data_IF_665363063148
#
_entry.id   IF_665363063148
#
_cell.length_a   1.000
_cell.length_b   1.000
_cell.length_c   1.000
_cell.angle_alpha   90.00
_cell.angle_beta   90.00
_cell.angle_gamma   90.00
#
_symmetry.space_group_name_H-M   'P 1'
#
loop_
_entity.id
_entity.type
_entity.pdbx_description
1 polymer ?
#
# COMPACT_ATOMS: atom_id res chain seq x y z
N UNK A 1 -14.78 15.29 -12.79
CA UNK A 1 -15.84 16.25 -12.22
C UNK A 1 -14.73 15.96 -10.42
N UNK A 2 -14.35 16.70 -9.67
CA UNK A 2 -13.14 16.48 -9.29
C UNK A 2 -14.03 15.41 -8.00
N UNK A 3 -12.55 14.80 -7.61
CA UNK A 3 -13.13 13.63 -6.40
C UNK A 3 -13.63 14.17 -4.97
N UNK A 4 -13.44 15.17 -5.10
CA UNK A 4 -13.58 15.83 -3.27
C UNK A 4 -14.93 16.27 -3.42
N UNK A 5 -15.25 17.07 -4.60
CA UNK A 5 -17.10 17.61 -4.87
C UNK A 5 -17.99 16.05 -4.99
N UNK A 6 -17.54 14.81 -5.50
CA UNK A 6 -18.63 13.63 -5.82
C UNK A 6 -18.60 13.63 -4.17
N UNK A 7 -17.19 13.40 -3.28
CA UNK A 7 -17.59 13.05 -2.22
C UNK A 7 -18.46 14.23 -1.05
N UNK A 8 -18.35 14.91 -1.92
CA UNK A 8 -19.50 16.52 -0.83
C UNK A 8 -20.79 15.79 -1.36
N UNK A 9 -21.02 15.90 -2.50
CA UNK A 9 -22.83 15.56 -2.49
C UNK A 9 -23.07 14.05 -2.17
N UNK A 10 -22.07 13.13 -1.42
CA UNK A 10 -22.22 11.37 -1.59
C UNK A 10 -22.67 12.37 -0.14
N UNK A 11 -22.14 12.94 0.47
CA UNK A 11 -22.19 13.02 2.13
C UNK A 11 -23.29 13.93 2.52
N UNK A 12 -23.55 14.81 1.83
CA UNK A 12 -24.64 15.45 1.21
C UNK A 12 -26.45 14.64 1.34
N UNK A 13 -26.08 13.97 0.54
CA UNK A 13 -27.28 12.63 0.09
C UNK A 13 -27.11 11.81 1.18
N UNK A 14 -25.72 11.14 1.88
CA UNK A 14 -26.32 10.55 2.83
C UNK A 14 -26.41 10.51 4.11
N UNK A 15 -26.60 11.86 4.39
CA UNK A 15 -26.82 12.47 5.55
C UNK A 15 -28.01 13.14 5.94
N UNK A 16 -28.71 13.18 4.65
CA UNK A 16 -30.36 13.99 4.06
C UNK A 16 -30.98 12.43 4.14
N UNK A 17 -30.31 11.56 3.97
CA UNK A 17 -31.10 10.12 3.83
C UNK A 17 -31.45 9.08 4.90
N UNK A 18 -29.72 8.78 5.60
CA UNK A 18 -29.18 8.37 7.14
C UNK A 18 -28.62 8.67 7.94
N UNK A 19 -28.82 9.97 8.44
CA UNK A 19 -28.36 10.92 9.30
C UNK A 19 -27.83 10.01 10.89
N UNK A 20 -28.01 8.61 10.85
CA UNK A 20 -27.43 8.04 11.80
C UNK A 20 -26.32 7.09 11.85
N UNK A 21 -26.06 6.54 10.42
CA UNK A 21 -25.21 5.50 9.79
C UNK A 21 -24.26 6.79 9.89
N UNK A 22 -23.32 6.72 9.67
CA UNK A 22 -22.16 7.49 9.37
C UNK A 22 -21.39 6.60 7.74
N UNK A 23 -20.92 7.47 7.09
CA UNK A 23 -20.85 7.47 5.61
C UNK A 23 -19.62 6.58 5.38
N UNK A 24 -19.86 5.27 4.65
CA UNK A 24 -18.49 4.69 3.88
C UNK A 24 -18.41 4.39 2.68
N UNK A 25 -16.87 4.79 2.10
CA UNK A 25 -16.92 4.53 0.65
C UNK A 25 -15.94 4.33 0.34
N UNK A 26 -15.84 4.00 -1.22
CA UNK A 26 -14.34 3.81 -1.62
C UNK A 26 -14.01 4.85 -2.57
N UNK A 27 -12.49 5.09 -2.83
CA UNK A 27 -12.04 5.98 -4.11
C UNK A 27 -11.37 5.29 -4.60
N UNK A 28 -11.18 4.92 -5.86
CA UNK A 28 -10.23 4.33 -6.49
C UNK A 28 -9.45 5.17 -7.30
N UNK A 29 -8.39 5.17 -7.31
CA UNK A 29 -7.85 6.56 -7.69
C UNK A 29 -6.32 5.73 -8.60
N UNK A 30 -6.32 5.67 -9.90
CA UNK A 30 -4.94 5.32 -10.27
C UNK A 30 -3.45 5.83 -9.70
N UNK A 31 -2.69 4.84 -9.40
CA UNK A 31 -1.44 5.08 -8.91
C UNK A 31 -0.92 6.20 -9.17
N UNK A 32 -0.05 7.18 -8.40
CA UNK A 32 0.54 8.34 -8.83
C UNK A 32 -0.87 9.65 -8.87
N UNK A 33 -1.88 9.50 -9.26
CA UNK A 33 -3.27 10.80 -9.74
C UNK A 33 -2.82 11.67 -8.50
N UNK A 34 -2.03 11.58 -7.05
CA UNK A 34 -2.74 12.51 -6.39
C UNK A 34 -3.40 12.27 -4.76
N UNK A 35 -3.50 10.61 -4.85
CA UNK A 35 -4.55 10.03 -3.29
C UNK A 35 -3.98 11.24 -2.13
N UNK A 36 -2.66 11.24 -1.94
CA UNK A 36 -2.26 11.70 -0.67
C UNK A 36 -2.95 13.23 -0.79
N UNK A 37 -2.80 14.27 -1.68
CA UNK A 37 -3.15 15.66 -2.19
C UNK A 37 -4.71 15.44 -1.60
N UNK A 38 -5.53 14.39 -2.91
CA UNK A 38 -7.18 14.14 -2.47
C UNK A 38 -7.32 14.37 -0.90
N UNK A 39 -6.99 13.10 -0.16
CA UNK A 39 -6.86 13.26 1.53
C UNK A 39 -6.83 14.74 2.03
N UNK A 40 -5.68 15.52 1.54
CA UNK A 40 -5.47 17.02 2.54
C UNK A 40 -6.82 17.38 2.31
N UNK A 41 -7.20 17.62 1.00
CA UNK A 41 -8.67 18.15 0.44
C UNK A 41 -9.70 17.69 1.16
N UNK A 42 -9.77 16.53 1.61
CA UNK A 42 -11.10 16.17 2.50
C UNK A 42 -11.52 16.02 3.78
N UNK A 43 -9.89 16.06 3.99
CA UNK A 43 -10.09 17.05 5.67
C UNK A 43 -10.73 18.31 5.49
N UNK A 44 -10.71 19.43 4.89
CA UNK A 44 -11.06 20.43 5.24
C UNK A 44 -12.41 19.99 5.06
N UNK A 45 -13.20 19.75 3.66
CA UNK A 45 -14.08 19.43 3.02
C UNK A 45 -14.59 18.94 4.05
N UNK A 46 -14.58 17.52 4.16
CA UNK A 46 -15.75 17.23 5.53
C UNK A 46 -15.58 18.00 6.64
N UNK A 47 -14.30 18.24 7.22
CA UNK A 47 -14.65 19.22 8.53
C UNK A 47 -15.97 20.50 8.41
N UNK A 48 -15.68 21.36 6.83
CA UNK A 48 -16.33 21.81 6.67
C UNK A 48 -18.31 21.90 6.65
N UNK A 49 -18.20 20.45 6.28
CA UNK A 49 -19.72 19.81 6.13
C UNK A 49 -20.11 19.62 7.79
N UNK A 50 -19.18 19.14 8.13
CA UNK A 50 -19.74 18.75 10.08
C UNK A 50 -19.94 19.88 10.86
N UNK A 51 -19.12 20.70 10.39
CA UNK A 51 -19.24 22.28 11.14
C UNK A 51 -20.45 23.03 10.62
N UNK A 52 -20.59 23.25 9.55
CA UNK A 52 -21.62 24.01 8.79
C UNK A 52 -23.11 23.35 8.44
N UNK A 53 -23.29 21.63 8.53
CA UNK A 53 -24.18 21.50 8.45
C UNK A 53 -25.10 21.44 10.35
N UNK A 54 -26.42 21.10 10.22
CA UNK A 54 -27.25 21.45 11.38
C UNK A 54 -26.54 19.99 12.66
N UNK A 55 -25.96 19.55 12.43
CA UNK A 55 -24.69 18.58 12.90
C UNK A 55 -24.00 19.58 13.89
N UNK A 56 -23.41 20.22 13.87
CA UNK A 56 -22.53 20.42 14.36
C UNK A 56 -21.43 20.10 15.46
N UNK A 57 -20.61 19.02 14.36
CA UNK A 57 -19.67 18.14 14.90
C UNK A 57 -18.46 18.84 14.92
N UNK A 58 -17.31 18.45 15.51
CA UNK A 58 -15.80 18.27 15.34
C UNK A 58 -15.35 17.25 14.78
N UNK A 59 -14.66 17.22 13.73
CA UNK A 59 -13.94 16.01 13.40
C UNK A 59 -12.89 16.24 13.60
N UNK A 60 -12.05 14.56 13.69
CA UNK A 60 -10.67 14.11 13.89
C UNK A 60 -10.47 12.93 12.94
N UNK A 61 -9.38 13.46 12.25
CA UNK A 61 -8.91 12.70 11.05
C UNK A 61 -7.53 11.54 12.03
N UNK A 62 -8.00 10.34 11.05
CA UNK A 62 -7.21 9.62 11.34
C UNK A 62 -6.34 8.94 9.32
N UNK A 63 -5.15 9.08 8.90
CA UNK A 63 -4.67 8.84 7.93
C UNK A 63 -3.96 7.27 7.73
N UNK A 64 -4.52 6.73 7.74
CA UNK A 64 -3.65 4.84 7.99
C UNK A 64 -3.02 4.25 7.04
N UNK A 65 -1.45 4.04 7.18
CA UNK A 65 -1.19 3.79 6.17
C UNK A 65 -0.34 1.82 6.10
N UNK A 66 -0.27 1.23 5.02
CA UNK A 66 -0.01 -0.30 5.16
C UNK A 66 1.81 -0.37 5.65
N UNK A 67 2.82 0.99 5.09
CA UNK A 67 3.67 0.72 4.74
C UNK A 67 4.56 1.80 5.60
N UNK A 68 5.79 1.85 6.15
CA UNK A 68 6.68 2.43 6.73
C UNK A 68 7.16 4.11 6.11
N UNK A 69 7.14 3.51 5.08
CA UNK A 69 7.86 4.53 3.47
C UNK A 69 6.59 5.01 3.37
N UNK A 70 5.79 4.96 3.01
CA UNK A 70 3.84 5.46 3.09
C UNK A 70 3.80 6.43 4.43
N UNK A 71 4.43 5.83 5.28
CA UNK A 71 3.60 7.12 6.68
C UNK A 71 5.09 7.99 6.72
N UNK A 72 5.83 8.09 6.45
CA UNK A 72 6.94 9.30 5.93
C UNK A 72 6.34 10.26 5.27
N UNK A 73 5.95 9.45 4.09
CA UNK A 73 5.36 10.27 2.47
C UNK A 73 4.20 11.24 2.89
N UNK A 74 3.73 10.74 3.41
CA UNK A 74 2.02 11.24 4.32
C UNK A 74 2.23 12.01 5.33
N UNK A 75 3.11 11.56 6.32
CA UNK A 75 3.98 13.09 7.22
C UNK A 75 4.39 14.14 6.60
N UNK A 76 5.03 14.05 5.69
CA UNK A 76 5.93 15.09 4.43
C UNK A 76 5.04 15.88 3.83
N UNK A 77 3.97 14.98 3.12
CA UNK A 77 3.10 15.64 2.26
C UNK A 77 1.97 16.50 2.90
N UNK A 78 1.52 16.11 4.24
CA UNK A 78 0.34 16.76 5.24
C UNK A 78 0.69 18.08 5.36
N UNK A 79 1.98 17.87 6.46
CA UNK A 79 3.07 19.13 6.96
C UNK A 79 3.36 19.88 5.88
N UNK A 80 3.79 19.84 4.60
CA UNK A 80 4.24 20.99 3.57
C UNK A 80 2.57 21.38 3.02
N UNK A 81 1.09 21.00 3.06
CA UNK A 81 0.47 21.64 3.28
C UNK A 81 -0.29 22.55 4.41
N UNK A 82 -0.13 22.21 5.23
CA UNK A 82 -0.19 23.15 6.21
C UNK A 82 -1.36 22.52 7.36
N UNK A 83 -0.84 21.42 7.21
CA UNK A 83 -1.52 20.25 8.83
C UNK A 83 -0.60 20.05 9.24
N UNK A 84 -0.80 20.12 10.95
CA UNK A 84 -0.34 19.58 11.78
C UNK A 84 -0.17 18.23 12.14
N UNK A 85 1.10 17.40 11.68
CA UNK A 85 0.59 15.60 11.69
C UNK A 85 1.21 15.05 13.06
N UNK A 86 -0.04 14.46 13.14
CA UNK A 86 0.99 13.99 14.86
C UNK A 86 0.74 12.26 14.25
N UNK A 87 2.21 11.30 14.82
CA UNK A 87 1.98 10.11 14.04
C UNK A 87 1.62 9.35 15.68
N UNK A 88 1.21 8.01 15.57
CA UNK A 88 0.81 6.97 16.51
C UNK A 88 2.00 6.06 16.70
N UNK A 89 2.86 6.14 17.56
CA UNK A 89 4.10 5.76 18.06
C UNK A 89 3.94 4.22 18.06
N UNK A 90 2.51 3.89 19.01
CA UNK A 90 2.71 2.31 19.36
C UNK A 90 0.99 2.41 19.29
N UNK A 91 0.80 0.76 19.72
CA UNK A 91 -0.81 0.64 20.20
C UNK A 91 -1.07 1.47 21.53
N UNK A 92 -0.47 1.71 22.11
CA UNK A 92 -1.10 2.12 23.51
C UNK A 92 -1.31 4.26 23.36
N UNK A 93 -0.38 4.88 22.91
CA UNK A 93 -0.48 5.98 22.14
C UNK A 93 -1.51 6.36 21.22
N UNK A 94 -1.19 5.27 19.88
CA UNK A 94 -2.98 5.24 19.49
C UNK A 94 -4.25 5.35 19.96
N UNK A 95 -4.43 3.94 21.23
CA UNK A 95 -5.46 3.82 22.07
C UNK A 95 -5.54 5.32 23.01
N UNK A 96 -4.80 5.91 23.19
CA UNK A 96 -4.52 7.14 23.90
C UNK A 96 -5.41 8.03 23.31
N UNK A 97 -4.94 8.12 22.05
CA UNK A 97 -5.23 9.75 20.79
C UNK A 97 -6.62 9.09 20.18
N UNK A 98 -7.34 7.95 20.23
CA UNK A 98 -8.59 7.30 20.14
C UNK A 98 -9.81 7.54 21.09
N UNK A 99 -8.88 7.65 22.62
CA UNK A 99 -9.99 7.46 23.70
C UNK A 99 -9.87 9.40 24.10
N UNK A 100 -8.98 10.17 23.31
CA UNK A 100 -9.31 11.56 23.19
C UNK A 100 -10.19 12.22 22.70
N UNK A 101 -10.87 13.23 23.39
CA UNK A 101 -12.06 13.70 22.51
C UNK A 101 -11.56 14.74 22.25
N UNK A 102 -10.45 15.19 22.48
CA UNK A 102 -9.86 16.67 22.31
C UNK A 102 -9.34 16.29 20.71
N UNK A 103 -10.13 17.19 19.88
CA UNK A 103 -9.90 17.66 18.31
C UNK A 103 -8.17 18.25 17.92
N UNK A 104 -7.92 18.53 18.57
CA UNK A 104 -6.06 19.20 18.77
C UNK A 104 -5.60 18.68 19.77
N UNK A 105 -4.24 18.06 19.24
CA UNK A 105 -3.67 17.46 20.37
C UNK A 105 -2.48 18.70 20.98
N UNK A 106 -2.10 19.90 19.82
CA UNK A 106 -1.91 20.64 19.72
C UNK A 106 -2.53 22.44 20.63
N UNK A 107 -1.88 23.36 21.34
CA UNK A 107 -2.30 24.60 21.68
C UNK A 107 -2.72 25.42 20.35
N UNK A 108 -2.38 24.90 19.09
CA UNK A 108 -2.58 25.80 18.43
C UNK A 108 -3.47 26.16 17.14
N UNK A 109 -4.40 25.28 17.61
CA UNK A 109 -5.89 25.03 16.82
C UNK A 109 -5.67 25.38 15.29
N UNK A 110 -4.41 24.75 15.12
CA UNK A 110 -4.45 23.86 13.79
C UNK A 110 -5.06 22.74 13.48
N UNK A 111 -5.20 22.90 11.74
CA UNK A 111 -6.14 21.70 11.76
C UNK A 111 -4.84 20.12 11.50
N UNK A 112 -5.84 19.79 12.36
CA UNK A 112 -4.51 18.05 12.34
C UNK A 112 -5.13 16.90 12.18
N UNK A 113 -4.13 16.23 11.62
CA UNK A 113 -4.45 14.55 11.06
C UNK A 113 -3.15 13.95 11.92
N UNK A 114 -3.96 12.80 12.44
CA UNK A 114 -3.28 11.88 13.41
C UNK A 114 -2.86 10.06 11.59
N UNK A 115 -1.77 9.97 11.79
CA UNK A 115 -0.99 9.25 10.38
C UNK A 115 -0.47 7.86 11.49
N UNK A 116 -0.94 6.88 10.67
CA UNK A 116 -1.06 5.62 11.11
C UNK A 116 -0.47 4.62 10.22
N UNK A 117 0.41 4.04 11.17
CA UNK A 117 1.15 2.94 10.16
C UNK A 117 0.82 1.50 11.35
N UNK A 118 0.05 0.67 10.13
CA UNK A 118 -0.38 -0.98 10.54
C UNK A 118 0.61 -1.70 10.75
N UNK A 119 1.86 -1.70 10.27
CA UNK A 119 3.12 -2.36 9.93
C UNK A 119 3.93 -2.06 11.61
N UNK A 120 4.03 -0.93 12.00
CA UNK A 120 4.54 -0.39 13.64
C UNK A 120 3.84 -1.76 14.88
N UNK A 121 2.71 -1.51 14.18
CA UNK A 121 1.77 -2.78 15.65
C UNK A 121 1.57 -3.49 15.27
N UNK A 122 1.87 -4.22 14.12
CA UNK A 122 2.51 -5.91 14.00
C UNK A 122 3.41 -6.26 15.15
N UNK A 123 3.19 -7.07 16.44
CA UNK A 123 4.49 -7.67 17.12
C UNK A 123 5.19 -8.19 16.53
N UNK A 124 6.58 -8.45 16.46
CA UNK A 124 7.59 -9.09 16.11
C UNK A 124 7.25 -11.06 16.01
N UNK A 125 6.40 -10.71 17.09
CA UNK A 125 5.90 -12.39 17.69
C UNK A 125 4.93 -12.36 17.31
N UNK A 126 4.13 -12.02 16.11
CA UNK A 126 2.69 -12.50 15.86
C UNK A 126 3.09 -12.95 14.39
N UNK A 127 4.31 -13.65 14.51
CA UNK A 127 4.71 -14.86 13.24
C UNK A 127 4.52 -15.89 14.20
N UNK A 128 3.37 -16.51 14.48
CA UNK A 128 2.84 -18.13 14.91
C UNK A 128 4.47 -18.92 15.29
N UNK A 129 4.82 -18.43 16.64
CA UNK A 129 5.38 -19.78 17.26
C UNK A 129 4.78 -20.81 17.24
N UNK A 130 5.48 -22.28 16.70
CA UNK A 130 4.60 -23.46 16.31
C UNK A 130 3.56 -23.63 17.02
N UNK A 131 4.13 -23.54 18.49
CA UNK A 131 3.13 -23.95 19.97
C UNK A 131 2.17 -23.00 20.27
N UNK A 132 1.95 -22.00 19.16
CA UNK A 132 0.53 -20.81 20.63
C UNK A 132 -0.49 -21.42 19.87
N UNK A 133 -1.11 -21.47 20.82
CA UNK A 133 -2.75 -21.70 21.08
C UNK A 133 -3.61 -21.33 19.68
N UNK A 134 -4.31 -21.56 19.30
CA UNK A 134 -4.80 -21.04 18.03
C UNK A 134 -6.30 -19.61 18.23
N UNK A 135 -6.14 -19.59 19.95
CA UNK A 135 -7.45 -19.29 20.48
C UNK A 135 -7.03 -17.68 21.01
N UNK A 136 -5.48 -16.84 21.13
CA UNK A 136 -5.75 -15.89 21.40
C UNK A 136 -5.84 -15.08 20.64
N UNK A 137 -6.96 -14.31 20.48
CA UNK A 137 -7.48 -13.54 19.81
C UNK A 137 -6.30 -11.99 19.89
N UNK A 138 -5.65 -11.39 18.61
CA UNK A 138 -4.72 -10.43 18.45
C UNK A 138 -5.13 -9.10 19.79
N UNK A 139 -4.56 -8.93 20.59
CA UNK A 139 -4.54 -8.08 21.54
C UNK A 139 -5.40 -6.65 21.01
N UNK A 140 -6.53 -6.37 21.37
CA UNK A 140 -7.42 -5.12 21.02
C UNK A 140 -6.94 -3.49 21.21
N UNK A 141 -6.56 -3.05 20.45
CA UNK A 141 -6.12 -1.46 20.36
C UNK A 141 -7.03 -0.79 21.48
N UNK A 142 -8.25 -1.10 21.47
CA UNK A 142 -9.33 -0.08 22.26
C UNK A 142 -10.34 -1.41 22.39
N UNK A 143 -10.92 -1.71 23.27
CA UNK A 143 -12.09 -2.40 23.06
C UNK A 143 -13.19 -1.52 23.05
N UNK A 144 -14.20 -1.97 22.25
CA UNK A 144 -15.58 -0.97 21.65
C UNK A 144 -15.83 -0.23 23.09
N UNK A 145 -16.22 -1.33 23.99
CA UNK A 145 -16.98 -0.90 25.19
C UNK A 145 -16.01 0.50 25.69
N UNK A 146 -14.48 0.16 25.74
CA UNK A 146 -14.07 0.93 26.55
C UNK A 146 -13.82 2.16 25.53
N UNK A 147 -13.91 2.35 24.44
CA UNK A 147 -13.85 3.46 23.46
C UNK A 147 -15.32 4.01 23.64
N UNK A 148 -16.32 3.52 23.83
CA UNK A 148 -17.90 4.15 24.48
C UNK A 148 -17.92 4.99 25.48
N UNK A 149 -17.14 4.66 26.20
CA UNK A 149 -17.00 4.79 27.78
C UNK A 149 -16.20 5.98 28.11
N UNK A 150 -15.11 6.03 27.28
CA UNK A 150 -14.20 7.05 27.09
C UNK A 150 -14.59 8.10 26.22
N UNK A 151 -15.55 7.88 25.60
CA UNK A 151 -16.31 9.19 24.28
C UNK A 151 -17.70 9.80 24.96
N UNK A 152 -18.20 8.75 25.77
CA UNK A 152 -19.81 9.09 26.49
C UNK A 152 -20.61 10.55 26.29
N UNK A 153 -19.16 11.11 26.79
CA UNK A 153 -19.65 12.55 27.09
C UNK A 153 -19.22 13.44 25.90
N UNK A 154 -18.80 12.91 24.38
CA UNK A 154 -17.89 13.40 23.63
C UNK A 154 -18.70 13.28 22.35
N UNK A 155 -20.16 13.61 22.43
CA UNK A 155 -21.17 13.59 21.27
C UNK A 155 -21.17 14.47 19.72
N UNK A 156 -20.23 15.23 20.56
CA UNK A 156 -20.29 16.28 19.34
C UNK A 156 -18.95 15.88 18.08
N UNK A 157 -18.09 14.71 19.02
CA UNK A 157 -17.13 14.07 17.97
C UNK A 157 -16.98 13.43 17.04
N UNK A 158 -17.02 13.77 15.54
CA UNK A 158 -16.76 12.64 14.26
C UNK A 158 -15.92 12.68 13.95
N UNK A 159 -15.25 11.09 14.50
CA UNK A 159 -14.08 10.26 14.08
C UNK A 159 -14.02 10.23 12.45
N UNK A 160 -12.84 10.34 11.26
CA UNK A 160 -12.77 10.00 10.20
C UNK A 160 -11.55 9.56 9.93
N UNK A 161 -11.63 7.75 9.17
CA UNK A 161 -10.77 7.27 9.15
C UNK A 161 -10.59 6.98 7.57
N UNK A 162 -9.71 7.60 7.05
CA UNK A 162 -9.03 7.81 5.70
C UNK A 162 -7.82 6.49 5.31
N UNK A 163 -8.11 5.35 4.82
CA UNK A 163 -7.27 3.99 4.54
C UNK A 163 -6.88 4.28 3.53
N UNK A 164 -5.45 4.37 3.42
CA UNK A 164 -4.45 3.58 1.49
C UNK A 164 -4.12 2.66 1.76
N UNK A 165 -4.28 2.14 0.46
CA UNK A 165 -4.12 0.58 0.08
C UNK A 165 -5.12 -0.30 0.52
N UNK A 166 -6.48 0.05 1.01
CA UNK A 166 -7.29 -0.98 1.94
C UNK A 166 -7.39 -2.21 1.69
N UNK A 167 -7.22 -2.34 0.48
CA UNK A 167 -7.42 -3.89 -0.02
C UNK A 167 -6.36 -4.56 0.33
N UNK A 168 -5.10 -4.42 0.15
CA UNK A 168 -3.64 -5.36 0.34
C UNK A 168 -3.85 -5.29 2.08
N UNK A 169 -4.20 -4.66 2.88
CA UNK A 169 -3.85 -4.98 4.62
C UNK A 169 -4.86 -5.45 5.12
N UNK A 170 -6.32 -5.35 4.24
CA UNK A 170 -7.41 -5.96 5.11
C UNK A 170 -7.76 -7.61 5.19
N UNK A 171 -7.02 -8.48 6.17
CA UNK A 171 -7.62 -9.31 6.34
C UNK A 171 -8.89 -9.64 7.76
N UNK A 172 -9.65 -9.98 7.35
CA UNK A 172 -10.93 -10.29 8.07
C UNK A 172 -11.04 -11.17 9.10
N UNK A 173 -9.62 -12.34 9.26
CA UNK A 173 -9.46 -13.29 10.37
C UNK A 173 -8.80 -12.40 11.58
N UNK A 174 -8.75 -11.22 11.86
CA UNK A 174 -7.99 -10.82 13.17
C UNK A 174 -6.96 -10.36 12.96
N UNK A 175 -6.68 -9.36 11.92
CA UNK A 175 -5.33 -8.23 11.94
C UNK A 175 -6.01 -7.07 12.70
N UNK A 176 -4.60 -6.62 12.82
CA UNK A 176 -5.10 -5.19 13.94
C UNK A 176 -5.69 -4.01 13.08
N UNK A 177 -5.85 -4.52 11.34
CA UNK A 177 -6.36 -3.19 10.83
C UNK A 177 -7.98 -3.57 10.86
N UNK A 178 -8.46 -4.47 11.09
CA UNK A 178 -9.76 -5.38 11.06
C UNK A 178 -10.38 -4.13 12.92
N UNK A 179 -9.40 -4.45 13.53
CA UNK A 179 -9.75 -4.15 14.92
C UNK A 179 -10.34 -2.62 15.06
N UNK A 180 -8.86 -1.69 14.64
CA UNK A 180 -8.61 -0.37 14.33
C UNK A 180 -9.75 0.22 13.82
N UNK A 181 -10.47 -0.79 12.46
CA UNK A 181 -11.78 0.04 11.43
C UNK A 181 -13.01 -0.79 12.61
N UNK A 182 -12.90 -1.65 13.60
CA UNK A 182 -14.01 -1.70 14.03
C UNK A 182 -14.41 -1.45 15.31
N UNK A 183 -13.31 -0.77 15.95
CA UNK A 183 -12.97 0.32 17.17
C UNK A 183 -14.45 1.08 17.54
N UNK A 184 -14.55 1.99 16.33
CA UNK A 184 -15.86 3.18 16.05
C UNK A 184 -16.08 2.41 15.11
N UNK A 185 -17.73 2.43 15.62
CA UNK A 185 -19.09 2.30 14.34
C UNK A 185 -19.68 3.87 13.93
N UNK A 186 -19.43 4.49 14.48
CA UNK A 186 -20.25 5.89 14.30
C UNK A 186 -19.16 7.00 13.30
N UNK A 187 -17.98 6.17 13.34
CA UNK A 187 -16.53 6.78 12.37
C UNK A 187 -16.96 6.95 10.80
N UNK A 188 -16.99 7.90 9.96
CA UNK A 188 -16.41 8.06 8.76
C UNK A 188 -15.65 6.94 8.11
N UNK A 189 -15.67 6.06 7.37
CA UNK A 189 -14.60 5.36 6.41
C UNK A 189 -14.68 5.62 5.21
N UNK A 190 -13.18 5.94 4.40
CA UNK A 190 -13.13 6.58 3.32
C UNK A 190 -12.06 5.14 2.87
N UNK A 191 -12.10 4.75 2.04
CA UNK A 191 -10.99 3.43 1.26
C UNK A 191 -9.86 3.97 -0.01
N UNK A 192 -8.76 3.98 0.46
CA UNK A 192 -8.49 4.85 -1.04
C UNK A 192 -7.71 3.63 -1.56
N UNK A 193 -7.67 3.27 -2.95
CA UNK A 193 -7.18 2.25 -3.30
C UNK A 193 -6.59 2.49 -4.70
N UNK A 194 -5.61 1.71 -5.28
CA UNK A 194 -4.66 2.25 -6.56
C UNK A 194 -5.74 1.17 -7.65
N UNK A 195 -5.73 0.23 -7.66
CA UNK A 195 -6.39 -0.92 -8.15
C UNK A 195 -8.03 -1.12 -8.09
N UNK A 196 -8.97 -1.49 -8.86
CA UNK A 196 -10.18 -1.77 -8.87
C UNK A 196 -10.49 -2.80 -7.71
N UNK A 197 -11.88 -3.06 -6.99
CA UNK A 197 -11.84 -4.19 -6.37
C UNK A 197 -12.28 -4.96 -7.51
N UNK A 198 -11.85 -6.40 -7.91
CA UNK A 198 -12.61 -7.17 -8.99
C UNK A 198 -14.16 -8.23 -8.10
N UNK A 199 -13.82 -7.92 -6.69
CA UNK A 199 -14.50 -8.87 -6.41
C UNK A 199 -14.52 -10.45 -6.85
N UNK A 200 -13.92 -10.47 -6.57
CA UNK A 200 -13.26 -12.09 -7.54
C UNK A 200 -12.40 -12.74 -6.05
N UNK A 201 -11.86 -12.01 -5.16
CA UNK A 201 -11.36 -12.98 -4.20
C UNK A 201 -11.84 -12.05 -2.88
N UNK A 202 -11.86 -13.42 -1.60
CA UNK A 202 -12.73 -13.16 -0.49
C UNK A 202 -11.90 -11.37 0.23
N UNK A 203 -10.91 -11.01 -0.06
CA UNK A 203 -10.48 -9.57 0.32
C UNK A 203 -11.20 -8.54 0.02
N UNK A 204 -11.08 -8.43 -1.66
CA UNK A 204 -12.20 -7.70 -2.34
C UNK A 204 -13.19 -7.65 -2.00
N UNK A 205 -14.07 -8.53 -1.59
CA UNK A 205 -15.21 -8.58 -0.63
C UNK A 205 -15.78 -8.48 0.27
N UNK A 206 -14.36 -8.59 1.73
CA UNK A 206 -15.06 -8.03 2.45
C UNK A 206 -14.15 -6.23 3.24
N UNK A 207 -13.71 -5.74 1.76
CA UNK A 207 -13.20 -4.72 1.48
C UNK A 207 -14.33 -3.78 1.15
N UNK A 208 -15.37 -4.05 0.60
CA UNK A 208 -16.42 -3.83 -0.13
C UNK A 208 -17.44 -3.68 0.89
N UNK A 209 -17.24 -4.97 1.63
CA UNK A 209 -18.19 -5.33 2.58
C UNK A 209 -17.92 -4.18 4.27
N UNK A 210 -16.38 -3.59 4.27
CA UNK A 210 -16.22 -3.07 5.38
C UNK A 210 -16.40 -1.56 4.87
N UNK A 211 -16.14 -0.94 3.76
CA UNK A 211 -16.42 0.57 3.28
C UNK A 211 -17.17 0.36 2.23
N UNK A 212 -18.26 -0.13 1.71
CA UNK A 212 -19.43 -0.04 0.95
C UNK A 212 -19.13 0.23 -0.64
N UNK A 213 -19.79 1.13 -1.41
CA UNK A 213 -19.68 1.21 -2.61
C UNK A 213 -18.58 2.09 -3.37
N UNK A 214 -18.50 2.65 -4.38
CA UNK A 214 -17.39 3.62 -5.30
C UNK A 214 -17.97 5.27 -4.24
N UNK A 215 -17.62 5.62 -3.83
CA UNK A 215 -18.27 7.32 -4.17
C UNK A 215 -17.19 8.09 -5.25
N UNK A 216 -16.27 7.65 -5.45
CA UNK A 216 -15.07 7.98 -6.87
C UNK A 216 -14.70 7.14 -7.81
N UNK A 217 -14.29 6.79 -8.92
CA UNK A 217 -13.52 6.15 -9.86
C UNK A 217 -12.58 6.86 -10.39
N UNK A 218 -11.06 6.91 -11.25
CA UNK A 218 -10.34 7.84 -11.57
C UNK A 218 -9.32 6.69 -12.38
N UNK A 219 -9.55 6.22 -13.40
CA UNK A 219 -8.98 5.24 -13.75
C UNK A 219 -7.69 5.25 -14.88
N UNK A 220 -6.61 4.32 -14.87
CA UNK A 220 -5.23 4.33 -15.54
C UNK A 220 -5.67 5.12 -17.01
N UNK A 221 -6.73 4.93 -17.80
CA UNK A 221 -7.25 5.17 -18.76
C UNK A 221 -7.46 6.74 -19.06
N UNK A 222 -8.25 7.34 -17.79
CA UNK A 222 -8.40 8.72 -17.97
C UNK A 222 -7.51 9.38 -17.23
N UNK A 223 -6.14 8.69 -16.67
CA UNK A 223 -5.08 9.60 -16.29
C UNK A 223 -4.30 9.74 -17.27
N UNK A 224 -4.30 9.04 -18.07
CA UNK A 224 -3.31 9.08 -19.51
C UNK A 224 -4.02 10.00 -20.31
N UNK A 225 -4.85 10.03 -20.33
CA UNK A 225 -5.89 10.79 -21.42
C UNK A 225 -5.41 12.36 -20.87
N UNK A 226 -5.49 12.20 -19.31
CA UNK A 226 -5.58 13.74 -18.69
C UNK A 226 -4.00 14.09 -18.71
N UNK A 227 -3.27 13.31 -19.41
CA UNK A 227 -1.48 13.47 -19.16
C UNK A 227 -1.15 13.35 -17.42
N UNK A 228 -1.88 13.31 -16.59
CA UNK A 228 -1.53 12.97 -15.13
C UNK A 228 -0.49 11.84 -15.15
N UNK A 229 -0.58 11.05 -16.21
CA UNK A 229 0.10 9.13 -16.07
C UNK A 229 1.11 9.13 -17.21
N UNK A 230 2.52 8.32 -17.22
CA UNK A 230 2.60 7.85 -18.58
C UNK A 230 2.01 6.79 -19.04
N UNK A 231 2.37 6.59 -20.05
CA UNK A 231 1.83 5.40 -20.97
C UNK A 231 2.89 4.09 -20.52
N UNK A 232 2.28 3.02 -20.52
CA UNK A 232 2.83 2.15 -20.39
C UNK A 232 3.27 1.28 -21.58
N UNK A 233 4.29 0.83 -22.28
CA UNK A 233 4.49 -0.25 -23.48
C UNK A 233 5.04 -1.14 -22.32
N UNK A 234 4.05 -1.89 -22.94
CA UNK A 234 4.47 -3.37 -22.51
C UNK A 234 5.77 -4.36 -24.23
N UNK A 235 6.51 -4.95 -23.64
CA UNK A 235 7.51 -5.60 -24.56
C UNK A 235 7.63 -7.19 -24.15
N UNK A 236 7.49 -7.73 -25.10
CA UNK A 236 7.67 -9.26 -25.21
C UNK A 236 8.83 -9.33 -24.75
N UNK A 237 10.05 -10.14 -24.32
CA UNK A 237 10.61 -10.65 -24.33
C UNK A 237 11.42 -11.26 -25.44
N UNK A 238 12.96 -11.21 -25.69
CA UNK A 238 13.14 -11.78 -27.43
C UNK A 238 13.42 -13.50 -27.53
N UNK A 239 12.57 -13.18 -28.45
CA UNK A 239 12.04 -15.16 -28.67
C UNK A 239 13.77 -16.02 -28.29
N UNK A 240 15.07 -15.74 -28.36
CA UNK A 240 15.61 -16.18 -28.66
C UNK A 240 16.17 -16.76 -26.93
N UNK A 241 16.19 -15.37 -26.11
CA UNK A 241 15.78 -15.70 -24.96
C UNK A 241 15.22 -16.37 -24.22
N UNK A 242 13.71 -15.98 -24.36
CA UNK A 242 12.52 -17.02 -23.40
C UNK A 242 13.30 -18.35 -24.75
N UNK A 243 13.55 -19.01 -25.61
CA UNK A 243 13.77 -20.57 -26.05
C UNK A 243 14.99 -21.15 -24.96
N UNK A 244 15.90 -20.22 -24.78
CA UNK A 244 17.07 -20.04 -23.70
C UNK A 244 16.77 -20.21 -22.41
N UNK A 245 16.29 -20.04 -21.84
CA UNK A 245 15.50 -19.71 -20.55
C UNK A 245 14.35 -20.85 -20.50
N UNK A 246 13.94 -21.47 -21.02
CA UNK A 246 12.98 -22.77 -21.55
C UNK A 246 14.24 -24.20 -21.41
N UNK A 247 15.18 -24.01 -21.74
CA UNK A 247 16.07 -24.97 -22.07
C UNK A 247 16.70 -25.13 -20.80
N UNK A 248 17.12 -24.18 -20.18
CA UNK A 248 17.23 -24.10 -18.78
C UNK A 248 16.67 -25.06 -17.75
N UNK A 249 15.45 -24.10 -17.84
CA UNK A 249 14.74 -24.78 -17.09
C UNK A 249 14.13 -25.97 -17.38
N UNK A 250 14.04 -26.85 -18.42
CA UNK A 250 14.03 -28.21 -19.17
C UNK A 250 14.70 -29.25 -18.38
N UNK A 251 16.35 -28.55 -18.22
CA UNK A 251 17.66 -29.33 -18.01
C UNK A 251 17.67 -29.61 -16.46
N UNK A 252 17.05 -28.53 -15.65
CA UNK A 252 17.13 -27.79 -14.26
C UNK A 252 16.44 -29.07 -14.21
N UNK A 253 14.72 -29.03 -14.55
CA UNK A 253 13.92 -30.14 -14.05
C UNK A 253 14.39 -31.44 -14.18
N UNK A 254 15.00 -32.18 -15.13
CA UNK A 254 15.54 -33.14 -15.41
C UNK A 254 16.72 -33.57 -14.57
N UNK A 255 17.60 -32.52 -14.18
CA UNK A 255 18.77 -33.08 -13.20
C UNK A 255 18.48 -32.96 -11.73
N UNK A 256 17.27 -32.40 -11.41
CA UNK A 256 17.34 -32.45 -10.04
C UNK A 256 16.13 -33.27 -9.41
N UNK A 257 15.69 -33.96 -10.52
CA UNK A 257 14.13 -35.06 -10.12
C UNK A 257 15.22 -36.05 -10.26
N UNK A 258 14.63 -36.43 -8.67
CA UNK A 258 15.82 -37.77 -7.77
C UNK A 258 13.84 -38.44 -8.15
N UNK A 259 13.91 -39.76 -8.29
CA UNK A 259 12.40 -40.60 -7.86
C UNK A 259 11.12 -40.21 -8.25
N UNK A 260 10.94 -39.89 -9.69
CA UNK A 260 9.49 -39.41 -10.48
C UNK A 260 9.13 -38.01 -9.66
N UNK A 261 9.36 -37.55 -8.29
CA UNK A 261 8.66 -36.48 -8.06
C UNK A 261 9.19 -35.15 -8.78
N UNK A 262 7.75 -34.79 -8.96
CA UNK A 262 8.01 -33.03 -9.85
C UNK A 262 8.38 -32.14 -9.04
N UNK A 263 9.37 -31.21 -9.55
CA UNK A 263 10.28 -30.67 -8.88
C UNK A 263 9.48 -29.22 -9.08
N UNK A 264 9.50 -28.68 -7.77
CA UNK A 264 8.35 -27.31 -7.33
C UNK A 264 9.20 -26.22 -8.74
N UNK A 265 8.79 -25.29 -9.20
CA UNK A 265 8.97 -24.46 -9.72
C UNK A 265 10.26 -23.66 -9.19
N UNK A 266 9.69 -23.26 -7.75
CA UNK A 266 10.70 -22.22 -6.67
C UNK A 266 12.14 -22.74 -7.28
N UNK A 267 11.95 -23.87 -6.80
CA UNK A 267 13.50 -25.05 -7.00
C UNK A 267 14.18 -24.28 -8.33
N UNK A 268 13.45 -24.64 -8.97
CA UNK A 268 14.34 -24.21 -10.68
C UNK A 268 14.32 -22.58 -10.56
N UNK A 269 13.67 -21.67 -10.67
CA UNK A 269 13.64 -20.40 -10.42
C UNK A 269 14.49 -19.91 -9.15
N UNK A 270 14.88 -20.48 -8.17
CA UNK A 270 15.78 -20.20 -7.33
C UNK A 270 17.50 -20.62 -7.35
N UNK A 271 17.47 -21.04 -8.85
CA UNK A 271 18.61 -22.31 -8.66
C UNK A 271 19.60 -21.18 -9.96
N UNK A 272 20.86 -21.61 -9.30
CA UNK A 272 21.78 -20.43 -9.38
C UNK A 272 21.63 -20.08 -10.92
N UNK A 273 21.98 -21.04 -11.80
CA UNK A 273 21.93 -21.17 -13.23
C UNK A 273 20.36 -20.36 -14.20
N UNK A 274 19.79 -20.62 -13.87
CA UNK A 274 18.51 -19.90 -14.25
C UNK A 274 18.65 -18.31 -13.88
N UNK A 275 19.12 -18.05 -12.35
CA UNK A 275 18.95 -16.63 -12.26
C UNK A 275 20.38 -15.94 -12.87
N UNK A 276 21.35 -16.76 -13.10
CA UNK A 276 22.55 -16.21 -13.98
C UNK A 276 22.07 -15.66 -15.19
N UNK A 277 21.43 -16.51 -16.02
CA UNK A 277 20.84 -16.44 -17.09
C UNK A 277 19.56 -15.07 -17.50
N UNK A 278 18.60 -15.48 -16.43
CA UNK A 278 17.76 -14.31 -16.10
C UNK A 278 18.58 -12.63 -16.13
N UNK A 279 19.06 -12.65 -15.38
CA UNK A 279 20.37 -11.52 -14.69
C UNK A 279 20.98 -10.69 -16.38
N UNK A 280 21.38 -11.84 -16.86
CA UNK A 280 22.31 -11.70 -17.91
C UNK A 280 21.52 -10.73 -18.91
N UNK A 281 20.46 -11.21 -19.62
CA UNK A 281 19.36 -10.62 -20.67
C UNK A 281 19.03 -9.69 -19.79
N UNK A 282 18.60 -9.40 -19.23
CA UNK A 282 17.90 -7.84 -18.28
C UNK A 282 18.83 -6.44 -18.31
N UNK A 283 20.16 -6.83 -17.72
CA UNK A 283 21.63 -6.10 -17.56
C UNK A 283 21.99 -5.58 -18.90
N UNK A 284 21.77 -6.97 -19.91
CA UNK A 284 22.26 -6.37 -21.18
C UNK A 284 21.11 -5.48 -21.93
N UNK A 285 20.16 -5.71 -21.94
CA UNK A 285 18.96 -4.97 -22.34
C UNK A 285 18.78 -3.54 -21.39
N UNK A 286 18.66 -3.67 -20.67
CA UNK A 286 18.94 -2.12 -19.58
C UNK A 286 20.17 -1.14 -20.85
N UNK A 287 21.36 -1.99 -20.38
CA UNK A 287 22.63 -1.14 -20.95
C UNK A 287 22.49 -0.61 -22.42
N UNK A 288 21.49 -1.61 -23.39
CA UNK A 288 21.58 -1.16 -24.60
C UNK A 288 20.62 -0.14 -24.48
N UNK A 289 19.28 -0.26 -23.53
CA UNK A 289 18.15 1.09 -23.68
C UNK A 289 18.95 2.38 -23.19
N UNK A 290 20.20 2.25 -22.21
CA UNK A 290 20.67 3.48 -22.11
C UNK A 290 21.54 4.20 -23.16
N UNK A 291 21.94 3.09 -24.04
CA UNK A 291 23.11 3.65 -25.12
C UNK A 291 22.05 4.15 -26.13
N UNK A 292 21.22 3.37 -26.46
CA UNK A 292 20.28 3.93 -27.28
C UNK A 292 19.73 5.57 -26.99
N UNK A 293 18.94 5.32 -26.09
CA UNK A 293 18.92 7.40 -25.35
C UNK A 293 19.52 7.62 -25.09
N UNK A 294 20.58 7.82 -24.68
CA UNK A 294 22.38 8.30 -24.52
C UNK A 294 22.06 8.89 -23.51
N UNK A 295 21.46 8.35 -21.97
CA UNK A 295 20.68 8.56 -21.02
C UNK A 295 21.70 7.33 -19.58
N UNK A 296 22.38 7.84 -19.16
CA UNK A 296 23.29 6.68 -17.92
C UNK A 296 22.22 6.48 -16.37
N UNK A 297 21.13 7.20 -16.53
CA UNK A 297 20.38 7.86 -15.24
C UNK A 297 19.15 6.65 -15.35
N UNK A 298 19.18 6.30 -16.77
CA UNK A 298 17.46 5.55 -16.61
C UNK A 298 17.89 3.80 -15.70
N UNK A 299 17.30 3.70 -14.86
CA UNK A 299 16.66 2.97 -13.76
C UNK A 299 15.49 1.61 -14.28
N UNK A 300 16.30 0.22 -14.06
CA UNK A 300 14.88 -0.35 -14.02
C UNK A 300 14.83 -1.26 -12.72
N UNK A 301 13.64 -2.02 -12.42
CA UNK A 301 13.63 -2.85 -11.37
C UNK A 301 13.18 -4.39 -12.03
N UNK A 302 13.58 -4.61 -10.95
CA UNK A 302 13.69 -6.63 -11.05
C UNK A 302 12.84 -7.32 -10.44
N UNK A 303 11.48 -7.57 -10.76
CA UNK A 303 10.76 -8.53 -9.90
C UNK A 303 10.56 -10.12 -10.39
N UNK A 304 11.48 -10.66 -9.20
CA UNK A 304 11.38 -11.88 -8.48
C UNK A 304 10.52 -12.60 -8.70
N UNK A 305 10.59 -13.61 -8.50
CA UNK A 305 9.22 -14.53 -8.16
C UNK A 305 9.47 -14.79 -6.87
N UNK A 306 10.37 -15.04 -6.06
CA UNK A 306 10.96 -14.99 -4.49
C UNK A 306 12.00 -14.36 -3.81
N UNK A 307 11.92 -13.78 -2.70
CA UNK A 307 13.41 -13.53 -1.83
C UNK A 307 14.02 -13.91 -1.57
N UNK A 308 13.85 -15.29 -2.08
CA UNK A 308 15.50 -16.05 -2.16
C UNK A 308 15.83 -16.08 -3.30
N UNK A 309 15.23 -16.03 -4.58
CA UNK A 309 15.87 -15.53 -5.97
C UNK A 309 16.28 -13.78 -6.10
N UNK A 310 15.58 -13.12 -5.11
CA UNK A 310 16.08 -11.51 -5.30
C UNK A 310 17.26 -11.41 -4.33
N UNK A 311 17.61 -12.82 -3.43
CA UNK A 311 18.70 -12.07 -2.70
C UNK A 311 20.18 -12.44 -3.15
N UNK A 312 19.43 -13.76 -3.72
CA UNK A 312 20.69 -14.44 -4.92
C UNK A 312 20.97 -13.70 -6.53
N UNK A 313 20.12 -13.10 -6.67
CA UNK A 313 20.10 -12.34 -8.06
C UNK A 313 21.31 -11.18 -7.82
N UNK A 314 20.74 -10.46 -6.25
CA UNK A 314 21.44 -9.19 -5.90
C UNK A 314 22.94 -9.89 -5.71
N UNK A 315 23.14 -10.82 -5.26
CA UNK A 315 24.33 -11.21 -4.89
C UNK A 315 25.15 -11.96 -6.25
N UNK A 316 24.35 -12.19 -7.49
CA UNK A 316 25.35 -12.97 -8.54
C UNK A 316 25.20 -11.13 -9.60
N UNK A 317 24.79 -10.21 -9.12
CA UNK A 317 24.55 -9.12 -10.03
C UNK A 317 25.80 -8.57 -11.17
N UNK A 318 27.02 -8.72 -9.83
CA UNK A 318 28.23 -7.96 -10.41
C UNK A 318 28.83 -9.08 -11.09
N UNK A 319 28.91 -10.22 -11.12
CA UNK A 319 29.99 -11.23 -11.61
C UNK A 319 29.15 -11.12 -13.03
N UNK A 320 27.65 -11.52 -12.83
CA UNK A 320 26.88 -11.86 -14.28
C UNK A 320 27.12 -10.36 -15.15
N UNK A 321 26.69 -8.78 -14.66
CA UNK A 321 27.40 -7.94 -15.08
C UNK A 321 28.97 -7.78 -15.82
N UNK A 322 29.59 -8.23 -15.15
CA UNK A 322 30.97 -8.28 -15.53
C UNK A 322 31.30 -9.25 -16.98
N UNK A 323 30.22 -10.43 -17.27
CA UNK A 323 30.32 -10.87 -18.04
C UNK A 323 29.97 -10.43 -19.28
N UNK A 324 28.31 -10.13 -18.97
CA UNK A 324 28.06 -9.02 -20.31
C UNK A 324 28.77 -7.75 -20.62
N UNK A 325 29.88 -7.49 -20.21
CA UNK A 325 30.51 -5.89 -20.50
C UNK A 325 31.87 -7.09 -21.21
N UNK A 326 32.34 -8.39 -20.77
CA UNK A 326 32.96 -9.18 -21.85
C UNK A 326 32.69 -8.99 -23.67
N UNK A 327 31.58 -9.68 -23.23
CA UNK A 327 30.96 -9.86 -24.25
C UNK A 327 30.43 -8.49 -24.88
N UNK A 328 30.41 -7.20 -24.55
CA UNK A 328 29.86 -5.85 -25.53
C UNK A 328 30.45 -4.55 -24.48
N UNK A 329 32.06 -5.12 -25.01
CA UNK A 329 33.26 -3.94 -24.27
C UNK A 329 32.63 -2.17 -24.18
N UNK A 330 31.12 -2.27 -25.86
CA UNK A 330 31.21 -0.74 -25.62
C UNK A 330 30.22 -0.51 -24.94
N UNK A 331 29.19 -0.92 -23.81
CA UNK A 331 28.48 -0.62 -23.13
C UNK A 331 29.34 -0.35 -21.93
N UNK A 332 28.68 0.59 -20.87
CA UNK A 332 29.13 1.14 -19.53
C UNK A 332 28.53 0.30 -18.50
N UNK A 333 29.48 -0.03 -17.15
CA UNK A 333 29.09 -0.81 -16.31
C UNK A 333 27.97 0.22 -15.50
N UNK A 334 26.83 -0.59 -14.44
CA UNK A 334 25.76 -0.02 -13.53
C UNK A 334 26.88 0.53 -12.46
N UNK A 335 26.24 0.71 -11.27
CA UNK A 335 26.64 0.66 -9.94
C UNK A 335 26.62 -0.31 -9.77
N UNK A 336 28.22 -0.83 -9.19
CA UNK A 336 28.46 -1.86 -8.37
C UNK A 336 27.71 -1.78 -7.12
N UNK A 337 27.15 -3.40 -6.97
CA UNK A 337 26.69 -3.18 -5.32
C UNK A 337 27.62 -3.29 -4.29
N UNK A 338 27.62 -1.89 -3.77
CA UNK A 338 28.24 -1.88 -2.75
C UNK A 338 27.78 -3.01 -1.41
N UNK A 339 28.99 -3.75 -1.16
CA UNK A 339 28.42 -5.52 -0.54
C UNK A 339 27.50 -4.78 0.71
N UNK A 340 26.46 -5.87 0.73
CA UNK A 340 25.99 -6.09 2.26
C UNK A 340 26.63 -6.23 2.92
N UNK A 341 26.83 -5.73 4.09
CA UNK A 341 27.48 -5.42 5.25
C UNK A 341 26.26 -6.55 6.53
#
# INVERSE_FOLDING_TARGET
MFASLNVLEELQKHYETNPKDPLKGIIWHTQGSGKTALTYHLTKLIRDFFNQSNLNKKTKFYFIVDRLDLLEQAKNEFSKRGLCVHEAENKEDLSQKLKNSSVFEGPQGNDEIIVVNIQKFKAPNEEKAPNEDPSSAPKEIISKTELQEATKDSHDLQRVFIIDEAHRSYDPKGCFYANLIECDKTAIKIALTGTPLLEDNAQDKATKKTFGDYLHTYSCAESISDRHTLKLQLEIIEKSYKEKLQAIYRLLQESITIEDVEVKKETIFNHERYIKEMLYYIIRDLLFFRRLNNDENLKAMVVCFSSAQAKLANLLFDEVQEKVLQENPNLRILKKNSNPA
#
